data_IF_011313893887
#
_entry.id   IF_011313893887
#
_cell.length_a   1.000
_cell.length_b   1.000
_cell.length_c   1.000
_cell.angle_alpha   90.00
_cell.angle_beta   90.00
_cell.angle_gamma   90.00
#
_symmetry.space_group_name_H-M   'P 1'
#
loop_
_entity.id
_entity.type
_entity.pdbx_description
1 polymer ?
#
# COMPACT_ATOMS: atom_id res chain seq x y z
N UNK A 1 -6.24 -7.98 5.24
CA UNK A 1 -7.07 -8.92 4.91
C UNK A 1 -7.96 -8.46 3.99
N UNK A 2 -9.40 -7.91 4.51
CA UNK A 2 -10.87 -8.16 4.16
C UNK A 2 -10.36 -6.48 3.13
N UNK A 3 -9.77 -5.87 2.99
CA UNK A 3 -9.92 -4.08 2.47
C UNK A 3 -8.81 -4.47 0.99
N UNK A 4 -7.96 -5.14 1.50
CA UNK A 4 -6.75 -5.98 0.25
C UNK A 4 -8.06 -6.74 -0.84
N UNK A 5 -8.40 -7.60 -0.59
CA UNK A 5 -8.92 -8.28 -1.31
C UNK A 5 -10.28 -7.64 -2.27
N UNK A 6 -10.91 -7.01 -1.28
CA UNK A 6 -11.94 -5.93 -1.77
C UNK A 6 -11.23 -4.84 -3.39
N UNK A 7 -10.04 -4.54 -2.54
CA UNK A 7 -8.95 -3.66 -3.25
C UNK A 7 -9.07 -4.29 -5.02
N UNK A 8 -7.87 -5.58 -4.18
CA UNK A 8 -7.88 -6.31 -5.87
C UNK A 8 -9.51 -6.67 -6.73
N UNK A 9 -10.67 -6.68 -5.64
CA UNK A 9 -11.68 -7.12 -7.06
C UNK A 9 -11.94 -5.30 -7.65
N UNK A 10 -11.89 -4.30 -7.18
CA UNK A 10 -12.04 -3.57 -7.89
C UNK A 10 -10.93 -2.91 -8.90
N UNK A 11 -9.94 -3.90 -8.55
CA UNK A 11 -8.87 -3.63 -9.90
C UNK A 11 -9.06 -4.76 -10.76
N UNK A 12 -9.45 -5.20 -10.48
CA UNK A 12 -10.27 -6.77 -11.37
C UNK A 12 -9.03 -7.68 -11.37
N UNK A 13 -8.22 -7.93 -10.46
CA UNK A 13 -7.39 -8.87 -10.16
C UNK A 13 -7.97 -10.38 -9.96
N UNK A 14 -8.46 -11.17 -10.65
CA UNK A 14 -9.29 -12.18 -10.59
C UNK A 14 -8.13 -13.42 -10.74
N UNK A 15 -7.18 -13.68 -11.40
CA UNK A 15 -6.11 -14.61 -10.99
C UNK A 15 -5.58 -14.96 -9.91
N UNK A 16 -5.95 -16.20 -9.69
CA UNK A 16 -5.68 -16.48 -8.42
C UNK A 16 -4.32 -16.64 -7.60
N UNK A 17 -3.37 -17.20 -8.62
CA UNK A 17 -2.12 -16.68 -8.48
C UNK A 17 -1.69 -15.29 -8.27
N UNK A 18 -1.79 -14.31 -9.20
CA UNK A 18 -1.53 -13.07 -8.82
C UNK A 18 -2.13 -12.68 -7.45
N UNK A 19 -3.38 -12.95 -6.84
CA UNK A 19 -4.33 -12.61 -5.93
C UNK A 19 -3.28 -12.61 -4.45
N UNK A 20 -2.73 -14.28 -4.58
CA UNK A 20 -2.38 -14.89 -3.44
C UNK A 20 -0.93 -13.69 -3.33
N UNK A 21 0.11 -13.42 -3.91
CA UNK A 21 0.91 -12.33 -4.77
C UNK A 21 0.64 -11.37 -4.21
N UNK A 22 -0.22 -10.26 -4.28
CA UNK A 22 -0.67 -9.06 -3.49
C UNK A 22 -0.94 -9.48 -2.46
N UNK A 23 -2.14 -9.75 -2.02
CA UNK A 23 -2.16 -10.24 -0.48
C UNK A 23 -0.68 -10.21 0.38
N UNK A 24 0.13 -11.76 0.12
CA UNK A 24 1.15 -11.66 0.72
C UNK A 24 2.10 -10.15 1.36
N UNK A 25 2.34 -9.90 -0.38
CA UNK A 25 3.07 -8.68 0.00
C UNK A 25 2.66 -7.49 0.39
N UNK A 26 1.07 -7.23 0.31
CA UNK A 26 0.38 -6.08 0.51
C UNK A 26 0.11 -6.42 2.19
N UNK A 27 -0.09 -7.38 2.60
CA UNK A 27 -0.31 -8.09 3.80
C UNK A 27 1.22 -7.68 4.90
N UNK A 28 2.34 -8.07 4.68
CA UNK A 28 3.47 -7.81 5.00
C UNK A 28 3.69 -6.37 5.27
N UNK A 29 3.87 -5.53 3.98
CA UNK A 29 3.64 -4.17 3.90
C UNK A 29 2.83 -3.46 5.04
N UNK A 30 1.30 -3.47 5.47
CA UNK A 30 0.53 -2.98 6.15
C UNK A 30 0.65 -3.72 7.82
N UNK A 31 1.36 -4.49 7.78
CA UNK A 31 1.80 -5.14 9.33
C UNK A 31 3.08 -4.03 9.28
N UNK A 32 4.13 -3.60 9.00
CA UNK A 32 5.36 -3.71 9.13
C UNK A 32 5.30 -1.85 9.35
N UNK A 33 4.49 -1.50 8.73
CA UNK A 33 4.04 0.36 8.38
C UNK A 33 3.63 0.36 9.72
N UNK A 34 2.25 0.05 10.28
CA UNK A 34 1.26 0.33 11.23
C UNK A 34 0.80 -0.79 12.16
N UNK A 35 0.70 -2.19 11.73
CA UNK A 35 0.36 -2.94 12.11
C UNK A 35 -1.11 -3.03 11.80
N UNK A 36 -1.50 -2.53 10.71
CA UNK A 36 -3.17 -2.63 10.24
C UNK A 36 -3.29 -1.53 10.94
N UNK A 37 -2.78 -0.41 11.89
CA UNK A 37 -3.85 0.88 12.37
C UNK A 37 -4.19 1.83 11.10
N UNK A 38 -5.46 2.38 10.72
CA UNK A 38 -6.13 2.88 10.11
C UNK A 38 -5.66 4.48 10.50
N UNK A 39 -5.49 4.80 12.04
CA UNK A 39 -5.53 6.00 11.83
C UNK A 39 -3.71 5.81 13.05
N UNK A 40 -3.26 5.45 12.11
CA UNK A 40 -1.53 5.68 12.51
C UNK A 40 -1.59 6.85 11.98
N UNK A 41 -0.23 7.38 12.70
CA UNK A 41 0.10 9.03 12.58
C UNK A 41 1.44 8.93 12.28
N UNK A 42 2.36 8.99 11.62
CA UNK A 42 3.68 9.25 11.87
C UNK A 42 4.12 10.76 11.72
N UNK A 43 4.62 11.41 13.18
CA UNK A 43 4.81 12.78 13.23
C UNK A 43 6.46 13.28 13.67
N UNK A 44 7.13 12.13 13.33
CA UNK A 44 8.68 12.72 13.81
C UNK A 44 9.56 12.45 12.79
N UNK A 45 8.99 11.87 11.78
CA UNK A 45 10.07 11.91 10.67
C UNK A 45 9.88 13.15 9.47
N UNK A 46 11.14 13.25 8.34
CA UNK A 46 11.41 14.23 7.18
C UNK A 46 9.96 14.95 6.95
N UNK A 47 8.96 13.99 6.72
CA UNK A 47 7.49 14.47 6.07
C UNK A 47 6.84 15.24 7.00
N UNK A 48 7.07 14.44 8.16
CA UNK A 48 6.11 15.29 9.17
C UNK A 48 6.68 16.49 9.63
N UNK A 49 7.88 16.81 9.99
CA UNK A 49 8.72 18.19 10.08
C UNK A 49 8.53 18.73 8.55
N UNK A 50 7.90 18.52 7.47
CA UNK A 50 7.82 19.39 6.57
C UNK A 50 5.90 19.53 6.16
N UNK A 51 5.38 19.23 7.04
CA UNK A 51 4.16 19.00 7.14
C UNK A 51 3.10 18.29 6.79
N UNK A 52 3.79 17.13 6.34
CA UNK A 52 2.93 16.00 5.64
C UNK A 52 3.60 14.75 6.08
N UNK A 53 2.95 14.27 7.23
CA UNK A 53 3.23 13.32 8.07
C UNK A 53 2.76 12.07 7.49
N UNK A 54 2.92 11.15 7.33
CA UNK A 54 2.17 9.64 6.64
C UNK A 54 1.52 9.31 7.46
N UNK A 55 0.39 8.46 7.10
CA UNK A 55 -0.70 8.17 7.41
C UNK A 55 -1.09 6.79 7.30
N UNK A 56 -1.81 6.10 8.15
CA UNK A 56 -2.95 4.91 7.72
C UNK A 56 -2.27 4.03 7.89
N UNK A 57 -2.57 2.55 7.16
CA UNK A 57 -2.09 1.20 7.09
C UNK A 57 -0.89 0.78 6.41
N UNK A 58 -0.75 1.51 4.96
CA UNK A 58 0.20 1.45 4.80
C UNK A 58 1.20 2.75 4.17
N UNK A 59 0.87 4.32 5.63
CA UNK A 59 1.87 5.04 6.11
C UNK A 59 2.12 5.86 4.50
N UNK A 60 1.32 6.14 3.89
CA UNK A 60 0.70 7.21 2.99
C UNK A 60 1.19 8.62 3.03
N UNK A 61 1.86 9.47 2.62
CA UNK A 61 1.55 10.75 2.98
C UNK A 61 0.54 11.37 1.69
N UNK A 62 -0.35 12.79 2.21
CA UNK A 62 -0.90 13.22 1.60
C UNK A 62 -0.79 12.75 0.02
N UNK A 63 0.32 13.72 -0.33
CA UNK A 63 0.34 13.88 -1.89
C UNK A 63 0.29 12.58 -2.51
N UNK A 64 1.09 12.02 -2.15
CA UNK A 64 1.41 10.58 -2.99
C UNK A 64 -0.03 9.28 -3.02
N UNK A 65 -0.77 9.52 -1.85
CA UNK A 65 -2.27 8.67 -1.70
C UNK A 65 -3.11 9.53 -2.53
N UNK A 66 -3.02 10.89 -2.71
CA UNK A 66 -3.73 11.69 -3.98
C UNK A 66 -3.25 11.49 -5.33
N UNK A 67 -2.19 11.40 -5.72
CA UNK A 67 -1.66 10.98 -6.84
C UNK A 67 -2.04 9.70 -7.19
N UNK A 68 -2.25 8.85 -6.83
CA UNK A 68 -2.26 7.26 -6.76
C UNK A 68 -3.48 6.28 -6.25
N UNK A 69 -4.45 7.92 -5.82
CA UNK A 69 -5.97 7.46 -5.51
C UNK A 69 -6.91 7.01 -6.76
N UNK A 70 -7.56 5.74 -6.25
CA UNK A 70 -7.65 4.70 -6.88
C UNK A 70 -9.92 5.85 -6.99
N UNK A 71 -9.91 6.06 -8.42
CA UNK A 71 -11.36 6.65 -8.75
C UNK A 71 -12.48 5.77 -8.29
N UNK A 72 -13.64 6.55 -7.87
CA UNK A 72 -14.45 5.17 -7.02
C UNK A 72 -14.17 4.74 -5.97
N UNK A 73 -13.33 5.10 -5.19
CA UNK A 73 -13.20 4.76 -3.56
C UNK A 73 -13.36 6.18 -2.76
N UNK A 74 -12.87 5.96 -1.50
CA UNK A 74 -12.96 7.18 -0.50
C UNK A 74 -11.30 7.89 -0.91
N UNK A 75 -11.94 9.60 -0.50
CA UNK A 75 -10.67 10.28 -0.50
C UNK A 75 -10.23 10.80 0.57
N UNK A 76 -10.65 9.77 1.72
CA UNK A 76 -10.21 9.51 3.08
C UNK A 76 -8.66 8.74 3.08
N UNK A 77 -7.52 9.16 3.33
CA UNK A 77 -6.40 8.44 3.72
C UNK A 77 -6.44 7.75 4.76
N UNK A 78 -7.66 7.48 5.87
CA UNK A 78 -7.78 6.51 7.12
C UNK A 78 -8.23 5.56 6.14
N UNK A 79 -9.36 5.67 4.91
CA UNK A 79 -9.66 4.59 4.79
C UNK A 79 -8.64 2.87 3.75
N UNK A 80 -9.13 2.25 4.58
CA UNK A 80 -8.24 1.13 3.81
C UNK A 80 -7.95 0.53 3.06
N UNK A 81 -9.60 0.66 2.39
CA UNK A 81 -9.29 -0.61 0.87
C UNK A 81 -9.48 0.77 -0.33
N UNK A 82 -9.62 2.33 0.01
CA UNK A 82 -8.83 3.67 -0.68
C UNK A 82 -7.32 3.59 -0.42
N UNK A 83 -6.52 3.40 0.37
CA UNK A 83 -5.01 2.96 1.12
C UNK A 83 -5.08 1.52 -0.13
N UNK A 84 -5.31 0.55 0.11
CA UNK A 84 -5.53 -0.49 -0.46
C UNK A 84 -4.94 -0.77 -1.98
N UNK A 85 -6.00 0.16 -2.60
CA UNK A 85 -6.48 0.68 -4.33
C UNK A 85 -5.22 1.98 -4.43
N UNK A 86 -4.91 2.71 -4.15
CA UNK A 86 -3.76 3.11 -3.92
C UNK A 86 -2.38 2.83 -3.81
N UNK A 87 -2.08 1.82 -3.07
CA UNK A 87 -0.76 0.84 -2.78
C UNK A 87 -0.67 0.17 -4.00
N UNK A 88 -1.30 -0.60 -4.45
CA UNK A 88 -1.67 -1.58 -5.89
C UNK A 88 -1.07 -0.08 -7.35
N UNK A 89 -1.88 0.96 -7.18
CA UNK A 89 -1.45 1.75 -8.44
C UNK A 89 -0.10 2.33 -8.28
N UNK A 90 0.73 3.00 -7.17
CA UNK A 90 1.67 3.19 -6.61
C UNK A 90 2.79 2.17 -7.11
N UNK A 91 2.76 0.91 -6.36
CA UNK A 91 3.77 -0.26 -6.35
C UNK A 91 3.23 -0.11 -8.58
N UNK A 92 2.43 -0.17 -9.20
CA UNK A 92 2.90 -0.44 -10.46
C UNK A 92 3.28 1.12 -10.91
N UNK A 93 2.94 1.83 -10.90
CA UNK A 93 3.50 2.95 -11.65
C UNK A 93 4.36 3.61 -10.83
N UNK A 94 4.99 3.99 -10.06
CA UNK A 94 6.48 4.30 -8.70
C UNK A 94 7.43 3.15 -9.25
N UNK A 95 6.99 1.99 -9.25
CA UNK A 95 8.22 0.55 -9.26
C UNK A 95 8.15 0.02 -10.51
N UNK A 96 7.27 -0.06 -10.78
CA UNK A 96 6.98 -0.87 -12.33
C UNK A 96 6.73 -2.46 -11.81
N UNK A 97 5.85 -2.98 -10.84
CA UNK A 97 5.22 -4.01 -10.33
C UNK A 97 4.29 -4.36 -11.32
N UNK A 98 4.69 -5.45 -11.69
CA UNK A 98 3.57 -6.67 -12.88
C UNK A 98 2.48 -6.49 -12.17
N UNK A 99 1.03 -6.59 -12.69
CA UNK A 99 -0.35 -6.49 -12.50
C UNK A 99 -0.82 -8.42 -11.96
N UNK A 100 0.63 -9.03 -12.16
CA UNK A 100 0.28 -10.25 -11.53
C UNK A 100 1.00 -10.76 -10.27
N UNK A 101 1.87 -9.24 -9.85
CA UNK A 101 2.46 -9.25 -8.92
C UNK A 101 3.93 -10.26 -8.58
N UNK A 102 3.97 -10.47 -10.04
CA UNK A 102 5.85 -11.74 -9.32
C UNK A 102 6.95 -11.04 -9.49
N UNK A 103 6.66 -9.71 -9.18
CA UNK A 103 8.06 -9.04 -9.18
C UNK A 103 7.77 -7.97 -7.84
N UNK A 104 7.14 -8.34 -6.80
CA UNK A 104 6.69 -7.38 -5.96
C UNK A 104 7.49 -7.00 -4.96
N UNK A 105 8.05 -8.46 -4.85
CA UNK A 105 8.78 -8.16 -3.65
C UNK A 105 10.61 -7.76 -3.98
N UNK A 106 10.66 -7.97 -5.28
CA UNK A 106 12.08 -7.87 -5.67
C UNK A 106 11.76 -5.95 -5.98
N UNK A 107 11.11 -5.62 -6.37
CA UNK A 107 10.87 -3.45 -6.17
C UNK A 107 10.24 -3.25 -5.11
N UNK A 108 9.61 -3.89 -4.17
CA UNK A 108 8.89 -2.99 -2.89
C UNK A 108 9.84 -4.14 -1.93
N UNK A 109 11.15 -3.60 -1.29
CA UNK A 109 11.76 -4.47 0.19
C UNK A 109 10.62 -4.61 1.35
N UNK A 110 9.74 -3.72 1.24
CA UNK A 110 9.01 -3.45 2.51
C UNK A 110 8.11 -5.00 2.61
N UNK A 111 7.56 -5.13 1.24
CA UNK A 111 6.79 -6.88 0.57
C UNK A 111 7.75 -8.43 0.27
N UNK A 112 8.90 -8.18 0.46
CA UNK A 112 10.15 -8.88 1.05
C UNK A 112 9.96 -9.22 2.00
N UNK A 113 9.97 -10.65 2.55
CA UNK A 113 9.59 -11.09 4.15
C UNK A 113 11.36 -11.81 4.22
N UNK A 114 12.12 -11.97 3.56
CA UNK A 114 13.30 -12.55 3.74
C UNK A 114 14.54 -10.78 4.04
N UNK A 115 14.47 -9.68 3.58
CA UNK A 115 14.64 -8.64 3.92
C UNK A 115 13.78 -7.73 5.48
N UNK A 116 15.24 -7.45 5.85
CA UNK A 116 14.95 -6.84 7.58
C UNK A 116 13.42 -5.04 6.36
N UNK A 117 12.49 -4.91 7.30
CA UNK A 117 12.07 -3.87 6.97
C UNK A 117 12.52 -2.27 6.40
N UNK A 118 12.06 -1.78 5.74
CA UNK A 118 12.63 -0.59 5.18
C UNK A 118 11.59 0.18 4.42
N UNK A 119 11.30 1.48 5.17
CA UNK A 119 10.35 2.20 4.77
C UNK A 119 10.86 2.97 3.18
N UNK A 120 9.33 3.17 2.85
CA UNK A 120 9.25 3.92 1.18
C UNK A 120 9.70 5.55 1.05
#
# INVERSE_FOLDING_TARGET
MAAIRKALDIKGIHDPAARARWERGMDLVARRESNYNANAINNWDSNAARGTPSKGAFQFIAPTFAAYHQPGTSRDIHNLVAQACAFINYAMGRYGVAVDASNLADRIQQADPRRSPKGY
#
